data_IF_896273545110
#
_entry.id   IF_896273545110
#
_cell.length_a   1.000
_cell.length_b   1.000
_cell.length_c   1.000
_cell.angle_alpha   90.00
_cell.angle_beta   90.00
_cell.angle_gamma   90.00
#
_symmetry.space_group_name_H-M   'P 1'
#
loop_
_entity.id
_entity.type
_entity.pdbx_description
1 polymer ?
#
# COMPACT_ATOMS: atom_id res chain seq x y z
N UNK A 1 32.27 -41.53 -0.99
CA UNK A 1 32.04 -42.01 0.05
C UNK A 1 31.10 -40.51 1.06
N UNK A 2 29.97 -41.08 1.42
CA UNK A 2 28.85 -42.04 1.62
C UNK A 2 27.32 -41.83 1.41
N UNK A 3 26.87 -42.05 1.10
CA UNK A 3 25.00 -41.50 0.89
C UNK A 3 25.10 -42.03 2.48
N UNK A 4 23.55 -40.98 3.07
CA UNK A 4 23.02 -41.35 4.09
C UNK A 4 21.34 -41.06 3.80
N UNK A 5 21.13 -42.41 3.41
CA UNK A 5 19.36 -42.28 3.18
C UNK A 5 18.53 -42.71 4.77
N UNK A 6 17.92 -41.87 5.51
CA UNK A 6 17.21 -41.93 6.46
C UNK A 6 15.58 -41.66 5.43
N UNK A 7 14.52 -43.00 5.28
CA UNK A 7 12.96 -42.98 5.27
C UNK A 7 12.38 -43.01 6.69
N UNK A 8 11.58 -42.01 7.05
CA UNK A 8 10.87 -42.43 8.25
C UNK A 8 10.04 -42.26 7.76
N UNK A 9 9.07 -43.52 7.52
CA UNK A 9 7.33 -43.46 6.96
C UNK A 9 7.16 -43.65 8.89
N UNK A 10 6.10 -43.00 9.39
CA UNK A 10 5.41 -43.04 10.62
C UNK A 10 3.81 -42.48 10.44
N UNK A 11 2.63 -43.36 9.88
CA UNK A 11 1.57 -43.22 10.01
C UNK A 11 0.72 -43.09 10.75
N UNK A 12 -0.12 -42.28 11.59
CA UNK A 12 -1.19 -42.69 12.49
C UNK A 12 -2.58 -41.68 11.85
N UNK A 13 -3.27 -42.95 11.49
CA UNK A 13 -5.07 -42.23 11.22
C UNK A 13 -5.57 -42.29 12.14
N UNK A 14 -6.19 -40.89 12.51
CA UNK A 14 -7.46 -40.81 13.90
C UNK A 14 -8.59 -40.80 13.00
N UNK A 15 -9.75 -41.26 12.80
CA UNK A 15 -10.62 -41.54 12.60
C UNK A 15 -11.55 -40.58 13.90
N UNK A 16 -12.29 -39.13 13.97
CA UNK A 16 -13.02 -38.66 14.54
C UNK A 16 -14.33 -38.40 14.42
N UNK A 17 -15.45 -38.91 15.24
CA UNK A 17 -16.51 -38.95 15.00
C UNK A 17 -16.98 -37.76 14.44
N UNK A 18 -18.14 -37.52 14.09
CA UNK A 18 -19.07 -36.34 13.96
C UNK A 18 -20.07 -36.28 14.79
N UNK A 19 -19.93 -35.82 15.57
CA UNK A 19 -21.47 -35.45 16.38
C UNK A 19 -22.24 -34.32 15.67
N UNK A 20 -23.51 -34.93 15.21
CA UNK A 20 -23.96 -33.88 14.75
C UNK A 20 -24.81 -33.43 15.24
N UNK A 21 -25.17 -32.43 15.95
CA UNK A 21 -25.40 -31.13 16.92
C UNK A 21 -26.03 -29.84 15.88
N UNK A 22 -27.34 -30.33 15.45
CA UNK A 22 -28.41 -29.28 15.42
C UNK A 22 -28.31 -28.07 16.55
N UNK A 23 -27.38 -26.69 16.27
CA UNK A 23 -27.44 -25.93 17.29
C UNK A 23 -27.93 -24.94 16.28
N UNK A 24 -29.76 -24.36 16.10
CA UNK A 24 -29.91 -23.38 15.73
C UNK A 24 -29.52 -21.98 16.20
N UNK A 25 -28.42 -21.56 15.20
CA UNK A 25 -27.94 -20.28 15.60
C UNK A 25 -29.36 -19.16 15.41
N UNK A 26 -29.98 -18.49 15.85
CA UNK A 26 -30.48 -18.00 15.68
C UNK A 26 -29.32 -15.86 14.98
N UNK A 27 -29.48 -16.26 14.11
CA UNK A 27 -28.40 -14.85 13.23
C UNK A 27 -29.45 -13.47 13.51
N UNK A 28 -28.71 -12.97 14.87
CA UNK A 28 -29.94 -12.13 15.33
C UNK A 28 -28.46 -10.98 14.41
N UNK A 29 -29.27 -10.48 13.33
CA UNK A 29 -28.68 -9.37 12.25
C UNK A 29 -28.67 -8.54 13.23
N UNK A 30 -27.06 -8.08 14.00
CA UNK A 30 -26.77 -6.73 14.10
C UNK A 30 -26.83 -5.93 13.19
N UNK A 31 -27.66 -4.94 12.97
CA UNK A 31 -27.58 -3.62 12.12
C UNK A 31 -25.78 -3.15 12.51
N UNK A 32 -25.02 -4.06 12.08
CA UNK A 32 -23.36 -2.90 11.70
C UNK A 32 -23.83 -1.75 11.17
N UNK A 33 -23.55 -1.01 12.04
CA UNK A 33 -23.31 0.48 11.73
C UNK A 33 -22.69 0.59 10.38
N UNK A 34 -22.87 0.83 9.47
CA UNK A 34 -21.95 0.93 8.38
C UNK A 34 -21.30 1.75 8.22
N UNK A 35 -20.03 0.93 7.81
CA UNK A 35 -18.52 1.78 7.47
C UNK A 35 -19.08 3.39 6.90
N UNK A 36 -19.50 4.47 7.20
CA UNK A 36 -19.31 5.47 6.58
C UNK A 36 -18.60 6.35 6.93
N UNK A 37 -17.81 6.27 8.09
CA UNK A 37 -16.24 7.32 8.35
C UNK A 37 -15.29 6.83 7.08
N UNK A 38 -15.21 5.97 6.87
CA UNK A 38 -13.94 5.49 5.58
C UNK A 38 -14.39 6.06 4.40
N UNK A 39 -15.54 5.93 4.15
CA UNK A 39 -15.96 6.76 2.88
C UNK A 39 -15.55 8.30 2.65
N UNK A 40 -15.68 9.02 3.81
CA UNK A 40 -15.30 10.26 3.92
C UNK A 40 -13.90 10.59 3.65
N UNK A 41 -13.15 9.88 4.37
CA UNK A 41 -11.91 10.40 3.95
C UNK A 41 -11.14 9.73 2.52
N UNK A 42 -11.26 8.66 1.99
CA UNK A 42 -11.24 8.53 0.56
C UNK A 42 -11.31 9.68 -0.06
N UNK A 43 -12.60 10.21 -0.30
CA UNK A 43 -13.05 11.57 -0.70
C UNK A 43 -11.95 12.49 -0.73
N UNK A 44 -11.24 12.62 0.48
CA UNK A 44 -10.68 14.04 1.08
C UNK A 44 -9.27 13.93 0.44
N UNK A 45 -8.71 12.97 -0.04
CA UNK A 45 -7.36 12.26 -0.64
C UNK A 45 -7.51 12.11 -1.88
N UNK A 46 -8.82 12.50 -2.67
CA UNK A 46 -8.52 12.22 -4.23
C UNK A 46 -7.69 10.65 -4.57
N UNK A 47 -7.97 10.07 -3.91
CA UNK A 47 -7.45 8.56 -4.33
C UNK A 47 -8.77 6.96 -4.38
N UNK A 48 -9.49 7.48 -5.09
CA UNK A 48 -9.96 6.01 -4.89
C UNK A 48 -10.19 4.73 -4.74
N UNK A 49 -8.66 4.33 -4.74
CA UNK A 49 -8.10 2.95 -4.07
C UNK A 49 -8.79 3.00 -2.66
N UNK A 50 -8.44 4.31 -1.56
CA UNK A 50 -8.80 3.93 -0.17
C UNK A 50 -10.69 4.06 -0.25
N UNK A 51 -11.20 4.14 -0.83
CA UNK A 51 -12.53 4.04 -1.61
C UNK A 51 -13.18 2.78 -1.97
N UNK A 52 -11.92 2.02 -2.24
CA UNK A 52 -12.52 0.50 -3.09
C UNK A 52 -12.93 -0.42 -1.70
N UNK A 53 -13.63 -1.34 -1.76
CA UNK A 53 -13.48 -2.82 -0.87
C UNK A 53 -12.42 -3.78 -0.52
N UNK A 54 -11.93 -3.56 0.58
CA UNK A 54 -10.88 -4.80 0.84
C UNK A 54 -11.04 -5.82 -0.11
N UNK A 55 -9.91 -6.37 -0.51
CA UNK A 55 -9.15 -7.74 -0.76
C UNK A 55 -8.21 -8.37 -0.07
N UNK A 56 -8.03 -9.69 -0.32
CA UNK A 56 -7.25 -10.87 0.46
C UNK A 56 -5.73 -9.96 -0.08
N UNK A 57 -5.65 -9.57 -1.40
CA UNK A 57 -4.51 -8.87 -1.28
C UNK A 57 -3.87 -7.59 -0.43
N UNK A 58 -4.55 -6.97 0.23
CA UNK A 58 -4.33 -5.49 0.93
C UNK A 58 -3.91 -6.08 1.93
N UNK A 59 -3.65 -7.81 2.61
CA UNK A 59 -2.97 -8.03 3.53
C UNK A 59 -1.58 -7.77 4.08
N UNK A 60 -1.66 -7.37 4.95
CA UNK A 60 0.15 -6.88 5.31
C UNK A 60 1.31 -7.98 5.64
N UNK A 61 1.93 -8.24 5.40
CA UNK A 61 2.87 -9.55 5.67
C UNK A 61 2.92 -9.95 7.24
N UNK A 62 2.62 -11.30 7.46
CA UNK A 62 2.27 -11.39 8.80
C UNK A 62 2.95 -11.08 9.46
N UNK A 63 4.43 -10.98 9.67
CA UNK A 63 5.11 -10.40 11.01
C UNK A 63 4.84 -9.09 10.77
N UNK A 64 4.69 -8.31 10.35
CA UNK A 64 3.99 -6.56 10.44
C UNK A 64 3.12 -6.27 11.43
N UNK A 65 3.48 -5.00 12.41
CA UNK A 65 2.30 -4.93 13.22
C UNK A 65 2.17 -3.32 12.55
N UNK A 66 1.05 -3.34 12.03
CA UNK A 66 0.23 -1.84 12.08
C UNK A 66 0.03 -1.00 13.16
N UNK A 67 0.02 -1.51 14.11
CA UNK A 67 -0.15 -0.53 15.31
C UNK A 67 1.03 0.01 15.66
N UNK A 68 2.06 -0.76 15.30
CA UNK A 68 3.84 -0.04 15.58
C UNK A 68 4.00 0.91 14.50
N UNK A 69 3.59 0.48 12.92
CA UNK A 69 4.46 1.33 12.04
C UNK A 69 4.54 2.89 12.25
N UNK A 70 3.34 3.34 13.07
CA UNK A 70 3.34 5.07 12.67
C UNK A 70 3.20 5.46 14.46
N UNK A 71 3.09 6.49 14.41
CA UNK A 71 2.51 7.01 15.69
C UNK A 71 1.00 6.95 15.44
N UNK A 72 0.15 6.28 16.53
CA UNK A 72 -0.99 5.57 16.82
C UNK A 72 -1.57 4.43 16.01
N UNK A 73 -0.78 4.05 15.13
CA UNK A 73 -1.18 2.95 14.33
C UNK A 73 -1.52 3.16 12.90
N UNK A 74 -2.02 1.85 12.05
CA UNK A 74 -2.20 2.07 10.93
C UNK A 74 -4.47 1.52 10.83
N UNK A 75 -5.36 1.97 10.43
CA UNK A 75 -6.44 1.81 10.57
C UNK A 75 -6.20 0.29 9.48
N UNK A 76 -6.81 -0.68 9.62
CA UNK A 76 -6.31 -2.07 9.52
C UNK A 76 -7.91 -1.70 8.08
N UNK A 77 -8.64 -1.08 8.47
CA UNK A 77 -9.82 -0.98 7.28
C UNK A 77 -9.48 -0.52 6.07
N UNK A 78 -8.70 0.35 6.57
CA UNK A 78 -8.30 1.47 5.47
C UNK A 78 -7.27 0.99 4.26
N UNK A 79 -6.51 -0.03 4.80
CA UNK A 79 -4.94 -0.33 3.84
C UNK A 79 -5.71 -0.74 2.57
N UNK A 80 -4.83 -1.03 1.52
CA UNK A 80 -5.11 -0.78 0.34
C UNK A 80 -3.16 -1.10 -0.69
N UNK A 81 -3.65 -2.30 -1.06
CA UNK A 81 -2.83 -2.34 -2.05
C UNK A 81 -2.55 -1.60 -3.39
N UNK A 82 -1.68 -0.96 -3.37
CA UNK A 82 -1.24 -0.20 -4.61
C UNK A 82 -0.65 -1.45 -5.42
N UNK A 83 0.43 -1.96 -5.32
CA UNK A 83 1.73 -2.69 -6.46
C UNK A 83 2.20 -3.55 -5.84
N UNK A 84 2.14 -4.78 -6.24
CA UNK A 84 3.78 -5.61 -5.75
C UNK A 84 4.28 -6.16 -7.48
N UNK A 85 5.42 -6.09 -7.17
CA UNK A 85 6.68 -6.33 -7.76
C UNK A 85 7.56 -6.48 -7.93
N UNK A 86 8.52 -6.33 -8.70
CA UNK A 86 10.63 -6.17 -8.53
C UNK A 86 10.77 -5.62 -7.33
N UNK A 87 10.26 -3.90 -7.69
CA UNK A 87 10.80 -2.91 -6.39
C UNK A 87 10.08 -3.53 -5.44
N UNK A 88 9.29 -4.18 -5.09
CA UNK A 88 9.18 -4.82 -3.79
C UNK A 88 7.23 -4.20 -3.58
N UNK A 89 6.59 -4.50 -2.79
CA UNK A 89 5.07 -4.19 -2.38
C UNK A 89 4.78 -3.10 -2.03
N UNK A 90 3.84 -2.36 -2.30
CA UNK A 90 3.14 -1.30 -1.53
C UNK A 90 1.88 -0.65 -1.34
N UNK A 91 1.37 -0.46 0.02
CA UNK A 91 0.19 0.15 0.14
C UNK A 91 0.32 1.35 0.54
N UNK A 92 -0.73 1.69 0.46
CA UNK A 92 -1.59 3.26 0.72
C UNK A 92 -2.93 2.60 2.01
N UNK A 93 -2.80 3.19 3.12
CA UNK A 93 -3.60 3.02 4.70
C UNK A 93 -3.63 4.60 4.94
N UNK A 94 -4.63 4.50 5.77
CA UNK A 94 -4.87 5.65 7.05
C UNK A 94 -4.11 5.40 8.07
N UNK A 95 -3.84 6.31 9.00
CA UNK A 95 -3.31 6.15 10.36
C UNK A 95 -4.82 6.66 11.09
N UNK A 96 -4.20 6.52 13.11
CA UNK A 96 -5.54 6.81 13.52
C UNK A 96 -5.87 8.19 13.51
N UNK A 97 -5.14 9.02 12.86
CA UNK A 97 -5.45 10.16 12.93
C UNK A 97 -5.74 10.59 11.59
N UNK A 98 -6.48 10.10 10.77
CA UNK A 98 -6.33 10.30 9.48
C UNK A 98 -5.52 10.94 8.52
N UNK A 99 -4.36 10.58 8.40
CA UNK A 99 -3.26 10.74 7.82
C UNK A 99 -3.50 9.76 6.58
N UNK A 100 -2.88 10.12 5.34
CA UNK A 100 -2.54 9.26 4.24
C UNK A 100 -1.24 9.18 4.58
N UNK A 101 -0.65 7.62 4.80
CA UNK A 101 0.28 6.77 4.85
C UNK A 101 0.58 5.79 3.47
N UNK A 102 1.90 6.45 3.37
CA UNK A 102 2.19 5.35 2.10
C UNK A 102 3.60 4.09 2.68
N UNK A 103 3.08 2.96 2.63
CA UNK A 103 3.93 1.27 2.93
C UNK A 103 4.81 0.97 2.27
N UNK A 104 5.86 0.54 2.60
CA UNK A 104 6.80 -0.57 1.36
C UNK A 104 7.56 -1.37 1.98
N UNK A 105 7.46 -2.43 1.71
CA UNK A 105 8.00 -3.79 1.79
C UNK A 105 9.19 -3.91 0.75
N UNK A 106 10.36 -3.95 1.20
CA UNK A 106 11.23 -4.38 -0.32
C UNK A 106 12.17 -5.26 0.20
N UNK A 107 13.18 -5.88 -1.17
CA UNK A 107 14.06 -6.76 -0.66
C UNK A 107 13.03 -8.42 -0.39
N UNK A 108 13.93 -9.49 -0.18
CA UNK A 108 13.29 -10.89 0.10
C UNK A 108 12.99 -11.29 0.92
N UNK A 109 13.18 -10.92 2.15
CA UNK A 109 11.88 -11.01 3.78
C UNK A 109 10.87 -10.71 3.34
N UNK A 110 10.49 -9.81 2.66
CA UNK A 110 8.93 -9.33 2.29
C UNK A 110 8.71 -8.63 3.65
N UNK A 111 9.42 -7.96 4.47
CA UNK A 111 9.29 -7.36 5.59
C UNK A 111 8.78 -5.91 5.40
N UNK A 112 8.01 -5.67 5.83
CA UNK A 112 7.85 -3.38 5.67
C UNK A 112 9.05 -3.10 6.06
N UNK A 113 9.41 -2.11 5.32
CA UNK A 113 10.79 -1.13 5.59
C UNK A 113 10.72 -0.04 6.17
N UNK A 114 9.36 0.63 5.75
CA UNK A 114 9.08 2.02 6.25
C UNK A 114 7.88 2.62 5.93
N UNK A 115 7.67 3.48 6.55
CA UNK A 115 6.08 4.22 5.76
C UNK A 115 6.20 5.95 6.00
N UNK A 116 5.82 6.11 5.54
CA UNK A 116 5.68 7.89 5.50
C UNK A 116 4.39 8.37 5.20
N UNK A 117 4.02 9.57 6.29
CA UNK A 117 2.78 9.71 6.49
C UNK A 117 2.17 11.39 5.98
N UNK A 118 1.26 12.03 5.69
CA UNK A 118 0.89 13.31 5.38
C UNK A 118 -0.46 13.64 5.50
N UNK A 119 -1.03 14.53 5.56
CA UNK A 119 -1.70 15.35 5.54
C UNK A 119 -2.89 15.67 4.61
N UNK A 120 -4.00 15.51 4.30
CA UNK A 120 -4.68 16.16 2.91
C UNK A 120 -4.38 17.05 1.99
N UNK A 121 -3.97 18.33 3.12
CA UNK A 121 -3.64 19.62 1.83
C UNK A 121 -2.38 19.38 1.80
N UNK A 122 -1.39 18.67 2.49
CA UNK A 122 0.00 18.83 1.80
C UNK A 122 0.28 17.48 1.04
N UNK A 123 -0.87 16.45 1.07
CA UNK A 123 -0.75 15.48 0.23
C UNK A 123 -1.08 16.05 -1.53
N UNK A 124 -2.33 16.96 -1.48
CA UNK A 124 -2.30 17.74 -3.07
C UNK A 124 -1.73 18.78 -3.29
N UNK A 125 -1.00 19.83 -2.37
CA UNK A 125 0.15 20.16 -2.66
C UNK A 125 1.93 19.24 -2.92
N UNK A 126 1.72 18.49 -2.65
CA UNK A 126 2.94 17.80 -2.62
C UNK A 126 3.29 16.16 -3.02
N UNK A 127 2.21 15.78 -3.11
CA UNK A 127 2.13 14.12 -3.11
C UNK A 127 2.64 13.76 -1.90
N UNK A 128 3.06 13.13 -1.96
CA UNK A 128 3.65 11.58 -0.97
C UNK A 128 4.82 11.23 -1.37
N UNK A 129 5.54 11.25 -1.13
CA UNK A 129 7.31 10.33 -1.04
C UNK A 129 7.83 9.68 -0.60
N UNK A 130 8.17 8.48 -0.62
CA UNK A 130 8.46 7.31 0.42
C UNK A 130 9.99 6.95 -0.40
N UNK A 131 10.73 7.12 0.50
CA UNK A 131 12.36 6.49 0.52
C UNK A 131 12.75 5.59 1.15
N UNK A 132 13.31 4.16 1.00
CA UNK A 132 13.27 3.30 1.71
C UNK A 132 14.85 2.12 1.32
N UNK A 133 15.13 1.84 2.07
CA UNK A 133 16.22 1.09 1.50
C UNK A 133 17.11 0.28 2.74
N UNK A 134 17.14 -1.14 1.94
CA UNK A 134 17.38 -2.38 3.68
C UNK A 134 18.25 -3.41 2.80
N UNK A 135 19.22 -4.21 3.26
CA UNK A 135 19.60 -5.38 2.91
C UNK A 135 20.01 -4.96 1.05
N UNK A 136 20.43 -4.47 1.00
CA UNK A 136 21.50 -4.07 -0.68
C UNK A 136 20.04 -3.75 -1.73
N UNK A 137 18.58 -3.73 -1.29
CA UNK A 137 17.59 -3.14 -1.97
C UNK A 137 17.47 -1.47 -1.59
N UNK A 138 17.04 -0.76 -2.12
CA UNK A 138 16.21 0.49 -2.34
C UNK A 138 15.26 0.65 -2.91
N UNK A 139 13.89 1.38 -2.87
CA UNK A 139 13.33 2.30 -3.45
C UNK A 139 12.78 3.07 -3.06
N UNK A 140 12.48 4.03 -3.88
CA UNK A 140 11.89 5.58 -4.10
C UNK A 140 10.35 5.62 -4.72
N UNK A 141 9.65 5.86 -4.05
CA UNK A 141 7.54 5.67 -4.23
C UNK A 141 7.19 7.41 -4.13
N UNK A 142 5.89 7.41 -5.03
CA UNK A 142 5.80 8.62 -4.94
C UNK A 142 4.18 8.15 -5.08
N UNK A 143 3.41 8.43 -4.56
CA UNK A 143 1.95 8.57 -4.33
C UNK A 143 1.17 9.99 -5.03
N UNK A 144 0.49 9.79 -5.87
CA UNK A 144 0.07 11.27 -6.21
C UNK A 144 -1.46 11.10 -6.49
N UNK A 145 -2.64 12.75 -6.61
CA UNK A 145 -3.67 11.81 -6.22
C UNK A 145 -4.33 11.60 -7.85
N UNK A 146 -5.95 11.06 -8.02
CA UNK A 146 -6.10 10.52 -9.19
C UNK A 146 -6.12 11.76 -10.53
N UNK A 147 -6.13 13.06 -9.87
CA UNK A 147 -6.53 13.92 -10.89
C UNK A 147 -5.32 13.68 -11.63
N UNK A 148 -4.04 13.14 -10.74
CA UNK A 148 -2.61 13.46 -11.44
C UNK A 148 -2.65 12.54 -12.57
N UNK A 149 -2.51 12.06 -13.79
CA UNK A 149 -2.61 11.27 -14.92
C UNK A 149 -1.55 10.78 -14.69
N UNK A 150 -0.60 9.60 -14.67
CA UNK A 150 0.32 9.14 -14.54
C UNK A 150 1.11 9.20 -15.80
N UNK A 151 0.27 8.90 -17.20
CA UNK A 151 0.45 9.66 -18.85
C UNK A 151 1.08 11.01 -18.47
N UNK A 152 0.93 11.87 -17.80
CA UNK A 152 1.38 13.19 -18.36
C UNK A 152 2.39 13.48 -17.39
N UNK A 153 2.36 12.69 -16.14
CA UNK A 153 4.03 12.47 -15.39
C UNK A 153 5.33 11.57 -16.32
N UNK A 154 4.72 10.82 -17.01
CA UNK A 154 5.68 10.35 -18.05
C UNK A 154 5.84 10.97 -19.42
N UNK A 155 5.52 11.58 -19.74
CA UNK A 155 5.93 12.83 -20.72
C UNK A 155 6.30 13.47 -20.37
N UNK A 156 7.05 13.81 -19.25
CA UNK A 156 7.64 15.39 -18.71
C UNK A 156 8.84 14.50 -17.87
N UNK A 157 8.79 13.40 -18.01
CA UNK A 157 10.23 12.52 -16.90
C UNK A 157 11.33 12.63 -18.03
N UNK A 158 12.25 12.10 -18.01
CA UNK A 158 13.30 11.65 -19.37
C UNK A 158 13.29 10.00 -18.84
N UNK A 159 13.06 9.75 -20.15
CA UNK A 159 13.00 7.85 -20.08
C UNK A 159 13.76 7.20 -19.25
N UNK A 160 14.85 7.27 -19.11
CA UNK A 160 16.47 7.04 -18.52
C UNK A 160 15.96 7.07 -16.63
N UNK A 161 14.69 7.75 -16.37
CA UNK A 161 13.88 7.71 -15.25
C UNK A 161 12.95 6.94 -15.20
N UNK A 162 13.40 5.10 -15.23
CA UNK A 162 12.94 4.30 -15.03
C UNK A 162 11.55 3.94 -14.56
N UNK A 163 10.58 4.43 -15.06
CA UNK A 163 9.36 5.18 -13.91
C UNK A 163 8.24 4.02 -14.40
N UNK A 164 8.03 2.63 -13.51
CA UNK A 164 6.73 2.55 -13.63
C UNK A 164 5.78 3.12 -12.76
N UNK A 165 4.37 3.18 -13.53
CA UNK A 165 3.63 3.83 -13.01
C UNK A 165 2.41 2.89 -12.75
N UNK A 166 1.67 2.74 -11.36
CA UNK A 166 0.34 1.81 -11.32
C UNK A 166 -0.52 2.51 -10.48
N UNK A 167 -1.53 3.06 -11.21
CA UNK A 167 -2.36 3.85 -11.08
C UNK A 167 -1.98 5.08 -10.58
N UNK A 168 -2.18 5.66 -9.17
CA UNK A 168 -1.80 6.51 -8.33
C UNK A 168 0.17 6.66 -7.96
N UNK A 169 0.48 5.51 -8.45
CA UNK A 169 1.92 5.19 -7.48
C UNK A 169 3.10 5.28 -8.73
N UNK A 170 3.87 6.23 -8.70
CA UNK A 170 5.34 6.47 -9.60
C UNK A 170 6.25 5.63 -8.59
N UNK A 171 6.99 5.11 -9.30
CA UNK A 171 7.57 4.05 -8.62
C UNK A 171 9.32 5.10 -9.73
N UNK A 172 10.07 5.32 -8.62
CA UNK A 172 11.81 5.77 -9.13
C UNK A 172 12.91 5.17 -9.22
N UNK A 173 13.41 4.77 -10.08
CA UNK A 173 14.91 4.01 -10.09
C UNK A 173 15.61 4.73 -8.84
N UNK A 174 16.42 4.03 -8.37
CA UNK A 174 17.34 4.33 -6.82
C UNK A 174 18.34 4.89 -7.43
N UNK A 175 19.11 4.50 -8.71
CA UNK A 175 19.85 5.50 -9.06
C UNK A 175 19.41 6.54 -10.32
N UNK A 176 18.21 7.11 -9.99
CA UNK A 176 18.00 8.39 -10.86
C UNK A 176 18.28 9.77 -10.71
N UNK A 177 18.40 10.35 -11.43
CA UNK A 177 19.58 12.01 -11.35
C UNK A 177 18.64 12.80 -10.09
N UNK A 178 19.31 13.60 -9.65
CA UNK A 178 18.72 14.81 -8.98
C UNK A 178 18.01 15.71 -9.95
N UNK A 179 18.24 16.40 -11.33
CA UNK A 179 17.49 16.70 -11.86
C UNK A 179 16.28 15.76 -11.93
N UNK A 180 16.44 14.66 -12.54
CA UNK A 180 14.85 13.63 -12.70
C UNK A 180 14.35 13.67 -11.46
N UNK A 181 14.70 13.56 -10.71
CA UNK A 181 13.75 13.47 -9.32
C UNK A 181 13.06 15.33 -8.63
N UNK A 182 13.60 16.60 -9.02
CA UNK A 182 13.25 17.45 -9.31
C UNK A 182 12.30 17.83 -10.52
N UNK A 183 12.51 17.13 -11.17
CA UNK A 183 11.55 17.09 -12.47
C UNK A 183 9.99 16.61 -11.77
N UNK A 184 10.37 15.57 -11.53
CA UNK A 184 9.08 14.88 -10.92
C UNK A 184 8.28 15.63 -9.48
N UNK A 185 8.42 16.26 -8.58
CA UNK A 185 8.27 17.30 -7.65
C UNK A 185 7.58 18.42 -8.50
N UNK A 186 8.64 19.20 -9.61
CA UNK A 186 8.03 19.81 -10.39
C UNK A 186 5.94 19.15 -10.95
N UNK A 187 6.55 18.19 -11.67
CA UNK A 187 5.56 17.96 -12.19
C UNK A 187 4.21 17.18 -11.47
N UNK A 188 4.37 16.85 -10.11
CA UNK A 188 3.22 16.65 -8.65
C UNK A 188 3.07 17.76 -7.83
N UNK A 189 3.89 18.68 -8.00
CA UNK A 189 4.02 20.46 -7.57
C UNK A 189 1.78 20.05 -8.05
N UNK A 190 1.11 20.93 -7.65
CA UNK A 190 -0.50 21.03 -7.72
C UNK A 190 -0.64 21.90 -9.00
N UNK A 191 -1.23 20.69 -9.90
CA UNK A 191 -2.00 21.30 -11.29
C UNK A 191 -3.08 22.48 -10.70
N UNK A 192 -3.38 22.72 -9.43
CA UNK A 192 -4.04 23.84 -9.05
C UNK A 192 -3.69 25.09 -9.06
N UNK A 193 -2.58 25.61 -9.86
CA UNK A 193 -2.09 26.72 -10.12
C UNK A 193 -2.34 26.92 -11.72
N UNK A 194 -2.75 25.59 -12.53
CA UNK A 194 -3.05 25.88 -13.91
C UNK A 194 -4.02 26.28 -14.20
N UNK A 195 -5.05 27.33 -13.26
CA UNK A 195 -5.85 27.97 -13.59
C UNK A 195 -7.49 26.95 -14.36
N UNK A 196 -7.08 25.59 -14.24
CA UNK A 196 -8.11 24.67 -14.88
C UNK A 196 -8.89 25.36 -13.82
N UNK A 197 -10.23 25.67 -13.99
CA UNK A 197 -11.96 25.71 -13.00
C UNK A 197 -12.15 24.47 -12.74
N UNK A 198 -12.48 24.31 -11.11
CA UNK A 198 -13.22 23.26 -10.50
C UNK A 198 -14.55 23.00 -11.35
N UNK A 199 -14.48 21.89 -11.73
CA UNK A 199 -15.70 21.31 -12.77
C UNK A 199 -17.21 21.34 -11.38
#
# INVERSE_FOLDING_TARGET
MARGAWIGTIGIAAVLAIAAGAVGIAATAQAGSTPQATASAAATYDLGVLGSAATAADALPSGFDPASAVQGGLDRASIRLLQSGTAGTFWAALDARGRLCLIAAIGPASAVHGAACTTADRFHEHALTLRVASGGAAAEAHLVPDAVSVKVLRAVLPEAATISGYGNLVLVAPGASAASRAALTRATAPVYDLGVPAA
#
